data_IF_991565143262
#
_entry.id   IF_991565143262
#
_cell.length_a   1.000
_cell.length_b   1.000
_cell.length_c   1.000
_cell.angle_alpha   90.00
_cell.angle_beta   90.00
_cell.angle_gamma   90.00
#
_symmetry.space_group_name_H-M   'P 1'
#
loop_
_entity.id
_entity.type
_entity.pdbx_description
1 polymer ?
#
# COMPACT_ATOMS: atom_id res chain seq x y z
N UNK A 1 16.53 22.60 3.42
CA UNK A 1 16.06 21.65 2.54
C UNK A 1 15.35 20.75 3.51
N UNK A 2 14.55 19.77 2.55
CA UNK A 2 13.17 18.86 3.58
C UNK A 2 14.18 18.22 4.57
N UNK A 3 13.03 17.34 5.42
CA UNK A 3 13.67 16.20 5.98
C UNK A 3 13.49 15.03 5.49
N UNK A 4 14.08 14.33 4.63
CA UNK A 4 14.11 13.10 3.83
C UNK A 4 12.94 11.96 4.96
N UNK A 5 12.19 11.59 4.91
CA UNK A 5 11.50 10.51 5.36
C UNK A 5 12.20 8.97 4.80
N UNK A 6 12.73 8.25 5.36
CA UNK A 6 13.19 7.21 5.61
C UNK A 6 12.83 5.97 5.66
N UNK A 7 11.26 5.42 4.58
CA UNK A 7 10.66 4.58 4.63
C UNK A 7 11.40 3.03 4.71
N UNK A 8 12.41 2.97 3.98
CA UNK A 8 12.95 1.79 3.76
C UNK A 8 13.93 1.46 5.46
N UNK A 9 14.44 2.19 6.32
CA UNK A 9 15.05 1.81 7.30
C UNK A 9 13.75 1.96 8.14
N UNK A 10 12.48 2.67 8.36
CA UNK A 10 10.70 2.52 8.87
C UNK A 10 10.63 0.77 8.82
N UNK A 11 10.34 0.52 6.89
CA UNK A 11 9.94 -0.74 6.97
C UNK A 11 11.00 -2.25 7.19
N UNK A 12 12.10 -1.76 7.32
CA UNK A 12 13.19 -2.57 7.99
C UNK A 12 12.72 -2.57 9.63
N UNK A 13 12.82 -1.72 10.32
CA UNK A 13 12.17 -2.05 11.78
C UNK A 13 11.03 -2.38 12.20
N UNK A 14 10.02 -2.24 11.31
CA UNK A 14 8.60 -3.02 11.76
C UNK A 14 9.07 -4.58 10.83
N UNK A 15 9.76 -5.08 9.81
CA UNK A 15 9.79 -6.36 10.14
C UNK A 15 10.20 -6.96 10.84
N UNK A 16 11.46 -6.22 11.49
CA UNK A 16 12.15 -6.72 12.89
C UNK A 16 11.34 -7.08 13.40
N UNK A 17 10.08 -6.13 13.86
CA UNK A 17 9.17 -6.60 15.63
C UNK A 17 8.20 -7.52 14.82
N UNK A 18 8.00 -7.26 13.45
CA UNK A 18 7.18 -8.44 13.42
C UNK A 18 7.43 -10.00 13.13
N UNK A 19 8.70 -9.81 12.98
CA UNK A 19 9.53 -11.07 13.35
C UNK A 19 9.72 -11.69 14.32
N UNK A 20 9.79 -10.86 15.48
CA UNK A 20 9.59 -11.53 17.24
C UNK A 20 7.73 -11.58 17.35
N UNK A 21 7.07 -11.21 16.90
CA UNK A 21 5.70 -12.01 16.89
C UNK A 21 5.32 -12.31 16.16
N UNK A 22 6.02 -13.32 15.09
CA UNK A 22 5.57 -14.60 14.27
C UNK A 22 6.83 -15.39 14.91
N UNK A 23 7.69 -15.24 15.42
CA UNK A 23 7.93 -16.29 16.46
C UNK A 23 7.38 -16.75 17.68
N UNK A 24 6.56 -15.64 18.66
CA UNK A 24 5.93 -15.79 19.83
C UNK A 24 4.70 -17.22 19.10
N UNK A 25 4.12 -16.54 17.57
CA UNK A 25 3.09 -17.48 17.45
C UNK A 25 3.60 -18.81 17.00
N UNK A 26 4.63 -18.89 16.25
CA UNK A 26 5.06 -20.50 16.11
C UNK A 26 5.66 -20.88 17.50
N UNK A 27 5.98 -20.46 18.42
CA UNK A 27 6.03 -21.25 19.67
C UNK A 27 4.46 -21.57 20.47
N UNK A 28 3.51 -21.11 19.58
CA UNK A 28 1.74 -21.33 20.08
C UNK A 28 1.46 -22.46 19.27
N UNK A 29 2.65 -23.33 18.46
CA UNK A 29 2.28 -23.92 17.22
C UNK A 29 1.12 -23.20 15.65
N UNK A 30 1.68 -22.02 15.65
CA UNK A 30 0.82 -21.54 14.87
C UNK A 30 1.55 -20.56 13.99
N UNK A 31 1.64 -21.48 12.70
CA UNK A 31 2.50 -20.63 11.77
C UNK A 31 1.82 -19.80 10.38
N UNK A 32 2.12 -18.34 10.61
CA UNK A 32 1.30 -17.18 10.15
C UNK A 32 2.09 -18.28 8.12
N UNK A 33 0.68 -17.96 7.18
CA UNK A 33 1.11 -18.39 6.00
C UNK A 33 0.37 -17.25 5.39
N UNK A 34 1.25 -17.05 4.02
CA UNK A 34 0.76 -15.85 3.16
C UNK A 34 0.79 -16.88 1.49
N UNK A 35 -0.64 -16.92 0.40
CA UNK A 35 -1.00 -17.31 -0.52
C UNK A 35 -0.52 -16.07 -0.99
N UNK A 36 -0.04 -15.99 -2.42
CA UNK A 36 0.05 -15.18 -3.32
C UNK A 36 -0.23 -15.79 -5.16
N UNK A 37 -1.09 -14.96 -5.36
CA UNK A 37 -1.26 -15.48 -6.86
C UNK A 37 -0.84 -14.63 -7.81
N UNK A 38 -0.47 -15.09 -8.89
CA UNK A 38 0.29 -14.53 -10.14
C UNK A 38 -0.79 -15.06 -11.20
N UNK A 39 -1.20 -13.98 -12.10
CA UNK A 39 -1.99 -14.67 -13.36
C UNK A 39 -0.92 -14.09 -14.44
N UNK A 40 -0.14 -14.94 -15.67
CA UNK A 40 0.49 -14.58 -16.58
C UNK A 40 2.18 -14.24 -16.28
N UNK A 41 2.47 -13.20 -16.98
CA UNK A 41 4.38 -13.45 -16.95
C UNK A 41 5.00 -11.96 -16.98
N UNK A 42 3.80 -11.27 -16.23
CA UNK A 42 4.44 -9.49 -16.36
C UNK A 42 5.73 -9.75 -15.37
N UNK A 43 7.08 -9.14 -15.92
CA UNK A 43 8.15 -8.72 -15.35
C UNK A 43 8.09 -8.12 -14.16
N UNK A 44 7.07 -7.07 -13.98
CA UNK A 44 7.39 -6.03 -13.22
C UNK A 44 6.35 -6.71 -11.76
N UNK A 45 5.47 -7.49 -12.06
CA UNK A 45 4.78 -8.44 -11.05
C UNK A 45 5.82 -9.41 -10.45
N UNK A 46 7.01 -9.90 -10.91
CA UNK A 46 7.81 -11.29 -10.75
C UNK A 46 8.77 -10.56 -10.02
N UNK A 47 8.76 -9.29 -9.38
CA UNK A 47 10.24 -8.35 -9.12
C UNK A 47 9.38 -8.09 -7.63
N UNK A 48 8.11 -7.78 -7.88
CA UNK A 48 7.24 -7.38 -6.73
C UNK A 48 6.70 -8.43 -5.63
N UNK A 49 6.59 -9.86 -6.30
CA UNK A 49 6.10 -11.18 -5.64
C UNK A 49 7.39 -11.65 -5.04
N UNK A 50 8.75 -11.69 -6.12
CA UNK A 50 9.70 -12.04 -5.50
C UNK A 50 10.27 -11.13 -4.11
N UNK A 51 10.37 -9.68 -4.06
CA UNK A 51 10.82 -9.07 -2.42
C UNK A 51 9.32 -9.71 -2.02
N UNK A 52 8.42 -9.63 -2.03
CA UNK A 52 7.26 -10.41 -1.06
C UNK A 52 7.41 -11.40 -0.53
N UNK A 53 8.03 -12.43 -1.41
CA UNK A 53 8.90 -13.86 -0.88
C UNK A 53 10.01 -13.46 0.31
N UNK A 54 10.97 -12.82 -0.37
CA UNK A 54 11.89 -12.58 0.85
C UNK A 54 11.61 -12.01 2.34
N UNK A 55 10.78 -11.14 2.07
CA UNK A 55 9.83 -10.38 3.12
C UNK A 55 9.58 -11.30 3.99
N UNK A 56 8.75 -12.65 3.96
CA UNK A 56 7.92 -13.48 4.42
C UNK A 56 8.97 -14.45 5.05
N UNK A 57 10.07 -14.50 4.46
CA UNK A 57 10.94 -15.29 4.34
C UNK A 57 12.37 -14.69 5.66
N UNK A 58 12.19 -13.35 5.68
CA UNK A 58 12.94 -12.14 6.93
C UNK A 58 11.76 -12.42 8.05
N UNK A 59 10.60 -12.13 7.61
CA UNK A 59 9.68 -12.37 8.97
C UNK A 59 10.10 -13.70 9.96
N UNK A 60 9.86 -14.93 8.73
CA UNK A 60 9.35 -16.22 9.10
C UNK A 60 7.75 -16.29 8.74
N UNK A 61 6.96 -15.64 7.77
CA UNK A 61 5.91 -16.19 7.32
C UNK A 61 5.97 -17.20 6.22
N UNK A 62 5.49 -18.09 6.13
CA UNK A 62 5.10 -19.24 5.43
C UNK A 62 4.67 -18.43 3.86
N UNK A 63 5.34 -18.92 2.94
CA UNK A 63 5.20 -18.38 1.08
C UNK A 63 4.62 -19.21 0.44
N UNK A 64 3.40 -19.53 -0.09
CA UNK A 64 3.12 -19.98 -1.20
C UNK A 64 2.58 -19.41 -2.51
N UNK A 65 3.27 -19.75 -3.21
CA UNK A 65 3.14 -19.46 -4.44
C UNK A 65 2.65 -20.09 -5.61
N UNK A 66 1.39 -19.42 -6.56
CA UNK A 66 -0.14 -19.40 -7.24
C UNK A 66 0.37 -19.06 -8.54
N UNK A 67 0.92 -19.66 -9.44
CA UNK A 67 1.87 -19.37 -10.97
C UNK A 67 -0.03 -19.55 -11.86
N UNK A 68 -0.51 -19.08 -12.16
CA UNK A 68 -1.43 -19.26 -13.21
C UNK A 68 -1.55 -18.28 -14.67
N UNK A 69 -1.59 -19.37 -15.55
CA UNK A 69 -0.54 -18.90 -16.87
C UNK A 69 -1.65 -17.89 -17.25
N UNK A 70 -1.38 -17.06 -18.45
CA UNK A 70 -1.76 -16.10 -19.28
C UNK A 70 -3.51 -15.76 -19.22
N UNK A 71 -3.76 -17.35 -20.12
CA UNK A 71 -5.04 -17.73 -20.91
C UNK A 71 -6.04 -18.41 -19.54
N UNK A 72 -5.38 -18.27 -18.16
CA UNK A 72 -6.26 -18.62 -17.25
C UNK A 72 -7.99 -17.55 -17.49
N UNK A 73 -8.90 -18.52 -17.01
CA UNK A 73 -10.32 -18.02 -17.23
C UNK A 73 -10.35 -17.59 -15.98
N UNK A 74 -11.56 -16.63 -15.69
CA UNK A 74 -12.39 -16.03 -14.38
C UNK A 74 -12.84 -17.67 -13.56
N UNK A 75 -13.47 -18.52 -14.18
CA UNK A 75 -13.76 -19.27 -13.16
C UNK A 75 -12.61 -20.37 -12.41
N UNK A 76 -11.59 -20.34 -13.08
CA UNK A 76 -10.54 -21.26 -12.73
C UNK A 76 -10.00 -20.44 -11.30
N UNK A 77 -9.80 -18.95 -11.22
CA UNK A 77 -9.06 -17.80 -10.81
C UNK A 77 -9.62 -18.06 -9.87
N UNK A 78 -11.27 -17.63 -9.89
CA UNK A 78 -12.74 -18.03 -8.94
C UNK A 78 -12.09 -19.07 -7.93
N UNK A 79 -12.36 -20.08 -8.36
CA UNK A 79 -12.02 -21.67 -7.94
C UNK A 79 -10.87 -21.97 -7.06
N UNK A 80 -9.27 -21.12 -7.41
CA UNK A 80 -8.58 -21.18 -6.49
C UNK A 80 -8.41 -20.18 -5.54
N UNK A 81 -9.13 -19.15 -6.05
CA UNK A 81 -9.38 -18.22 -4.43
C UNK A 81 -10.46 -18.65 -3.63
N UNK A 82 -11.54 -19.68 -3.83
CA UNK A 82 -12.43 -20.38 -3.36
C UNK A 82 -11.95 -21.73 -2.50
N UNK A 83 -10.81 -22.02 -2.88
CA UNK A 83 -10.27 -23.43 -2.45
C UNK A 83 -9.39 -22.59 -1.24
N UNK A 84 -8.36 -21.84 -1.62
CA UNK A 84 -7.44 -20.91 -0.39
C UNK A 84 -8.53 -20.02 0.32
N UNK A 85 -9.34 -19.64 0.38
CA UNK A 85 -10.35 -19.23 1.70
C UNK A 85 -10.75 -20.77 2.73
N UNK A 86 -11.36 -21.39 1.93
CA UNK A 86 -11.66 -22.36 2.63
C UNK A 86 -10.34 -23.33 3.56
N UNK A 87 -9.39 -23.62 3.11
CA UNK A 87 -7.70 -23.62 3.17
C UNK A 87 -7.77 -22.95 4.95
N UNK A 88 -7.63 -23.60 6.00
CA UNK A 88 -7.38 -23.19 7.36
C UNK A 88 -5.71 -23.05 7.70
N UNK A 89 -4.84 -23.48 6.94
CA UNK A 89 -3.28 -23.10 6.99
C UNK A 89 -3.00 -22.00 6.45
N UNK A 90 -3.79 -21.70 5.14
CA UNK A 90 -3.84 -19.82 4.54
C UNK A 90 -4.46 -19.13 5.85
N UNK A 91 -3.11 -17.85 5.95
CA UNK A 91 -4.08 -17.35 6.99
C UNK A 91 -3.97 -15.66 6.25
N UNK A 92 -3.33 -15.82 5.16
CA UNK A 92 -3.45 -14.29 4.43
C UNK A 92 -3.59 -14.75 2.40
N UNK A 93 -4.43 -13.79 1.81
CA UNK A 93 -4.63 -14.29 0.37
C UNK A 93 -4.51 -12.82 -0.29
N UNK A 94 -3.37 -12.56 -1.10
CA UNK A 94 -3.13 -11.95 -2.07
C UNK A 94 -2.90 -12.27 -3.35
N UNK A 95 -3.78 -11.02 -4.49
CA UNK A 95 -4.27 -11.33 -6.05
C UNK A 95 -3.19 -10.70 -6.23
N UNK A 96 -1.93 -10.62 -7.23
CA UNK A 96 -1.16 -9.57 -7.33
C UNK A 96 -1.07 -9.13 -8.91
N UNK A 97 -1.36 -7.60 -8.80
CA UNK A 97 -1.98 -6.82 -9.58
C UNK A 97 -0.80 -6.30 -10.59
N UNK A 98 -0.82 -5.97 -11.99
CA UNK A 98 -1.99 -6.69 -12.59
C UNK A 98 -2.37 -8.16 -13.52
N UNK A 99 -3.25 -8.34 -13.57
CA UNK A 99 -3.80 -9.64 -14.24
C UNK A 99 -4.24 -9.43 -15.81
N UNK A 100 -4.24 -10.32 -16.44
CA UNK A 100 -4.54 -10.42 -17.54
C UNK A 100 -6.13 -9.73 -18.22
N UNK A 101 -6.62 -8.73 -18.89
CA UNK A 101 -7.49 -7.82 -19.19
C UNK A 101 -9.31 -8.30 -19.15
N UNK A 102 -8.95 -10.02 -19.59
CA UNK A 102 -10.07 -10.53 -19.77
C UNK A 102 -10.95 -10.84 -18.60
N UNK A 103 -10.01 -11.21 -17.32
CA UNK A 103 -10.29 -10.95 -16.07
C UNK A 103 -10.72 -9.99 -15.57
N UNK A 104 -11.80 -10.09 -14.64
CA UNK A 104 -12.08 -8.94 -13.70
C UNK A 104 -11.50 -9.03 -12.11
N UNK A 105 -10.61 -8.32 -12.38
CA UNK A 105 -10.36 -8.48 -11.06
C UNK A 105 -10.77 -7.72 -9.69
N UNK A 106 -11.55 -6.87 -10.20
CA UNK A 106 -13.04 -6.18 -8.96
C UNK A 106 -13.51 -7.49 -8.23
N UNK A 107 -14.17 -8.60 -9.59
CA UNK A 107 -14.69 -9.68 -9.27
C UNK A 107 -13.75 -10.86 -8.15
N UNK A 108 -12.98 -10.82 -8.81
CA UNK A 108 -11.37 -11.80 -8.28
C UNK A 108 -11.13 -10.87 -6.28
N UNK A 109 -11.27 -9.72 -6.02
CA UNK A 109 -10.61 -8.90 -5.10
C UNK A 109 -11.98 -9.18 -3.85
N UNK A 110 -13.33 -9.00 -4.78
CA UNK A 110 -14.22 -9.24 -4.16
C UNK A 110 -14.90 -10.78 -2.69
N UNK A 111 -14.17 -12.03 -4.02
CA UNK A 111 -14.36 -13.57 -3.62
C UNK A 111 -13.11 -13.67 -2.19
N UNK A 112 -12.64 -13.18 -1.98
CA UNK A 112 -11.74 -13.07 -0.96
C UNK A 112 -12.27 -13.03 0.00
N UNK A 113 -12.16 -13.92 0.99
CA UNK A 113 -12.86 -13.70 2.34
C UNK A 113 -12.14 -12.52 3.52
N UNK A 114 -13.33 -11.60 3.93
CA UNK A 114 -12.49 -10.81 4.57
C UNK A 114 -11.41 -11.28 5.77
N UNK A 115 -11.56 -12.27 6.57
CA UNK A 115 -10.72 -12.64 7.68
C UNK A 115 -9.06 -13.21 6.99
N UNK A 116 -9.30 -13.43 5.57
CA UNK A 116 -7.66 -13.48 4.93
C UNK A 116 -7.46 -12.40 3.64
N UNK A 117 -8.23 -11.52 3.48
CA UNK A 117 -7.90 -9.90 2.84
C UNK A 117 -6.74 -8.99 3.13
N UNK A 118 -5.44 -9.57 3.30
CA UNK A 118 -4.58 -8.94 3.78
C UNK A 118 -3.83 -7.77 2.75
N UNK A 119 -4.55 -7.44 1.87
CA UNK A 119 -4.39 -6.56 0.85
C UNK A 119 -5.46 -5.49 1.36
N UNK A 120 -6.28 -5.67 1.84
CA UNK A 120 -7.56 -4.55 2.58
C UNK A 120 -8.65 -4.23 1.31
N UNK A 121 -8.48 -4.82 -0.35
CA UNK A 121 -9.25 -4.48 -0.61
C UNK A 121 -10.87 -5.11 -1.18
N UNK A 122 -11.35 -5.41 0.08
CA UNK A 122 -12.79 -6.51 0.11
C UNK A 122 -13.55 -5.40 0.19
N UNK A 123 -14.82 -4.89 -0.20
CA UNK A 123 -16.25 -3.96 0.26
C UNK A 123 -16.43 -4.49 2.04
N UNK A 124 -15.69 -5.52 2.54
CA UNK A 124 -15.89 -5.40 3.83
C UNK A 124 -14.69 -4.74 4.39
N UNK A 125 -13.60 -4.65 4.01
CA UNK A 125 -12.11 -4.10 4.98
C UNK A 125 -12.33 -2.35 4.04
N UNK A 126 -13.44 -2.11 3.29
CA UNK A 126 -13.36 -1.05 2.46
C UNK A 126 -14.49 -0.46 3.22
N UNK A 127 -15.31 -1.05 3.70
CA UNK A 127 -16.60 -0.42 4.38
C UNK A 127 -15.98 0.09 5.87
N UNK A 128 -15.33 -1.21 6.17
CA UNK A 128 -14.99 -0.85 7.74
C UNK A 128 -14.06 0.08 8.29
N UNK A 129 -12.95 0.62 6.90
CA UNK A 129 -11.94 1.66 7.36
C UNK A 129 -12.59 2.61 7.24
N UNK A 130 -14.02 2.91 6.17
CA UNK A 130 -14.98 4.44 5.99
C UNK A 130 -15.60 4.89 7.71
N UNK A 131 -15.83 3.17 8.23
CA UNK A 131 -17.03 4.14 9.41
C UNK A 131 -16.09 3.66 10.55
N UNK A 132 -14.76 3.85 10.29
CA UNK A 132 -13.41 3.71 11.43
C UNK A 132 -13.88 2.55 12.36
N UNK A 133 -13.93 1.21 11.60
CA UNK A 133 -13.74 0.05 12.81
C UNK A 133 -12.94 -0.44 12.20
N UNK A 134 -12.22 -1.65 12.86
CA UNK A 134 -10.85 -2.49 13.18
C UNK A 134 -10.78 -2.88 12.19
N UNK A 135 -9.98 -2.92 10.94
CA UNK A 135 -9.90 -3.46 9.53
C UNK A 135 -8.73 -3.99 9.04
N UNK A 136 -8.76 -4.47 7.53
CA UNK A 136 -7.16 -4.96 6.85
C UNK A 136 -7.62 -2.99 5.89
N UNK A 137 -6.11 -2.82 6.46
CA UNK A 137 -6.04 -1.18 5.87
C UNK A 137 -5.38 -2.00 4.23
N UNK A 138 -5.68 -1.30 3.07
CA UNK A 138 -4.59 -1.23 2.06
C UNK A 138 -3.25 -0.75 2.25
N UNK A 139 -2.56 -2.15 1.54
CA UNK A 139 -0.75 -2.08 2.49
C UNK A 139 -0.11 -0.18 2.11
N UNK A 140 -0.15 0.43 1.15
CA UNK A 140 0.01 1.45 0.84
C UNK A 140 -0.13 2.59 1.38
N UNK A 141 -1.25 3.08 1.53
CA UNK A 141 -1.98 4.00 2.39
C UNK A 141 -1.65 3.31 4.08
N UNK A 142 -1.53 2.35 4.56
CA UNK A 142 -1.14 2.29 5.56
C UNK A 142 0.43 2.42 5.92
N UNK A 143 1.46 2.19 4.84
CA UNK A 143 2.50 2.12 4.96
C UNK A 143 3.13 3.55 5.28
N UNK A 144 2.38 4.54 4.22
CA UNK A 144 1.92 6.38 4.46
C UNK A 144 2.10 7.00 6.24
N UNK A 145 0.79 6.62 6.58
CA UNK A 145 -0.08 6.49 8.15
C UNK A 145 1.16 6.30 8.80
N UNK A 146 1.96 4.94 9.11
CA UNK A 146 2.62 4.75 9.11
C UNK A 146 4.28 5.49 9.32
N UNK A 147 4.40 6.00 8.16
CA UNK A 147 5.03 7.29 7.99
C UNK A 147 4.78 8.48 9.01
N UNK A 148 3.95 8.95 8.66
CA UNK A 148 3.58 10.05 10.02
C UNK A 148 3.53 9.54 11.40
N UNK A 149 3.33 8.38 11.75
CA UNK A 149 3.58 8.48 13.16
C UNK A 149 5.17 8.23 13.54
N UNK A 150 6.16 8.14 12.88
CA UNK A 150 7.40 7.26 12.74
C UNK A 150 7.78 8.84 13.08
N UNK A 151 7.46 9.66 12.24
CA UNK A 151 8.19 11.33 11.92
C UNK A 151 7.24 12.35 12.70
N UNK A 152 6.56 11.55 13.83
CA UNK A 152 5.54 12.35 14.49
C UNK A 152 4.78 13.93 13.82
N UNK A 153 4.11 13.26 12.32
CA UNK A 153 3.79 14.33 11.34
C UNK A 153 2.46 14.47 12.13
N UNK A 154 1.83 15.84 12.65
CA UNK A 154 0.68 15.55 13.15
C UNK A 154 -0.53 15.65 12.15
N UNK A 155 -1.72 14.90 11.89
CA UNK A 155 -2.25 15.06 10.81
C UNK A 155 -3.88 15.92 11.48
N UNK A 156 -3.93 16.27 12.69
CA UNK A 156 -5.17 16.76 13.12
C UNK A 156 -4.74 18.57 12.63
N UNK A 157 -6.27 18.92 12.15
CA UNK A 157 -6.66 20.02 11.57
C UNK A 157 -5.75 20.67 10.38
N UNK A 158 -4.84 19.56 10.02
CA UNK A 158 -4.09 19.89 8.60
C UNK A 158 -5.25 19.52 7.64
N UNK A 159 -4.45 20.30 6.68
CA UNK A 159 -5.03 20.64 5.48
C UNK A 159 -4.15 19.51 4.64
N UNK A 160 -5.08 18.38 4.14
CA UNK A 160 -4.66 16.90 3.08
C UNK A 160 -4.83 17.00 1.72
N UNK A 161 -4.10 17.12 0.99
CA UNK A 161 -4.85 17.16 -0.73
C UNK A 161 -3.85 15.91 -0.77
N UNK A 162 -4.85 14.85 -1.14
CA UNK A 162 -4.68 13.61 -2.02
C UNK A 162 -4.92 13.86 -3.76
N UNK A 163 -3.86 13.62 -4.23
CA UNK A 163 -3.68 13.36 -5.79
C UNK A 163 -4.06 12.25 -5.98
N UNK A 164 -4.68 11.87 -6.59
CA UNK A 164 -5.42 10.73 -7.14
C UNK A 164 -6.98 10.31 -6.23
N UNK A 165 -7.34 9.20 -6.88
CA UNK A 165 -8.63 8.53 -6.25
C UNK A 165 -8.79 7.21 -6.46
N UNK A 166 -7.69 6.34 -6.65
CA UNK A 166 -8.03 4.56 -6.95
C UNK A 166 -8.57 4.32 -5.83
N UNK A 167 -8.89 3.09 -6.31
CA UNK A 167 -9.66 2.37 -4.93
C UNK A 167 -8.57 1.53 -4.03
N UNK A 168 -7.17 1.20 -4.29
CA UNK A 168 -5.96 0.48 -3.81
C UNK A 168 -5.38 1.84 -2.90
N UNK A 169 -5.36 3.15 -3.11
CA UNK A 169 -4.46 4.06 -2.67
C UNK A 169 -4.95 5.22 -2.17
N UNK A 170 -5.63 6.14 -3.44
CA UNK A 170 -6.18 7.27 -2.94
C UNK A 170 -7.36 7.71 -1.93
N UNK A 171 -8.16 6.72 -1.98
CA UNK A 171 -9.50 6.64 -1.19
C UNK A 171 -9.32 6.04 -0.06
N UNK A 172 -8.51 4.89 0.31
CA UNK A 172 -8.05 4.17 1.23
C UNK A 172 -7.68 5.47 2.16
N UNK A 173 -6.75 6.35 1.30
CA UNK A 173 -5.78 7.70 2.28
C UNK A 173 -6.99 8.62 3.04
N UNK A 174 -7.64 8.92 2.24
CA UNK A 174 -8.93 9.75 2.52
C UNK A 174 -9.17 9.47 4.14
N UNK A 175 -9.95 7.85 3.88
CA UNK A 175 -10.38 7.29 5.33
C UNK A 175 -9.19 7.53 6.47
N UNK A 176 -8.47 7.25 6.25
CA UNK A 176 -7.08 7.02 7.43
C UNK A 176 -6.75 8.50 7.56
N UNK A 177 -6.70 9.59 6.86
CA UNK A 177 -6.64 10.84 7.54
C UNK A 177 -7.26 11.48 8.18
N UNK A 178 -8.51 11.14 7.16
CA UNK A 178 -10.14 11.61 7.95
C UNK A 178 -10.47 11.02 9.73
N UNK A 179 -9.78 9.62 9.73
CA UNK A 179 -9.57 9.34 11.20
C UNK A 179 -8.55 9.95 12.18
N UNK A 180 -7.43 10.35 11.95
CA UNK A 180 -6.38 11.33 12.53
C UNK A 180 -7.28 12.81 12.03
N UNK A 181 -8.09 12.97 12.39
CA UNK A 181 -8.91 14.73 12.27
C UNK A 181 -7.98 15.45 10.77
N UNK A 182 -7.63 15.56 10.18
CA UNK A 182 -7.29 16.24 8.83
C UNK A 182 -8.92 16.59 8.00
N UNK A 183 -8.36 17.98 7.33
CA UNK A 183 -9.18 18.06 6.53
C UNK A 183 -8.54 17.82 5.23
N UNK A 184 -9.81 16.76 4.17
CA UNK A 184 -8.94 16.45 2.74
C UNK A 184 -9.89 16.56 1.71
N UNK A 185 -8.95 16.88 0.99
CA UNK A 185 -8.98 17.71 -0.15
C UNK A 185 -8.58 16.44 -0.90
N UNK A 186 -9.70 15.84 -2.08
CA UNK A 186 -9.04 14.86 -3.61
C UNK A 186 -8.82 15.48 -4.50
N UNK A 187 -8.21 15.60 -5.26
CA UNK A 187 -8.08 15.98 -6.67
C UNK A 187 -7.41 14.96 -7.36
N UNK A 188 -8.05 15.16 -8.98
CA UNK A 188 -8.20 14.08 -9.94
C UNK A 188 -8.04 14.81 -11.15
N UNK A 189 -7.89 13.93 -12.38
CA UNK A 189 -7.70 14.60 -13.84
C UNK A 189 -9.17 15.48 -14.17
N UNK A 190 -10.17 15.64 -13.26
CA UNK A 190 -11.35 16.56 -13.37
C UNK A 190 -11.04 17.73 -12.45
N UNK A 191 -10.49 17.64 -11.88
CA UNK A 191 -10.10 18.76 -10.73
C UNK A 191 -9.58 19.89 -11.71
N UNK A 192 -10.79 21.24 -11.58
CA UNK A 192 -10.16 22.57 -12.12
C UNK A 192 -9.38 23.37 -10.88
N UNK A 193 -8.42 23.98 -11.49
CA UNK A 193 -7.50 24.99 -10.59
C UNK A 193 -6.68 24.03 -9.13
N UNK A 194 -6.23 23.11 -9.92
CA UNK A 194 -5.90 22.36 -9.26
C UNK A 194 -4.71 22.71 -8.34
N UNK A 195 -3.53 24.01 -8.71
CA UNK A 195 -2.73 24.44 -8.02
C UNK A 195 -2.82 25.19 -6.91
N UNK A 196 -4.50 25.62 -6.70
CA UNK A 196 -4.96 26.69 -5.51
C UNK A 196 -5.07 25.44 -4.94
N UNK A 197 -5.81 23.83 -5.25
CA UNK A 197 -5.75 23.21 -4.45
C UNK A 197 -4.42 23.06 -3.44
N UNK A 198 -3.48 22.17 -4.10
CA UNK A 198 -1.73 22.16 -3.47
C UNK A 198 -1.43 23.19 -2.73
N UNK A 199 -1.50 24.42 -3.18
CA UNK A 199 -0.69 25.53 -2.93
C UNK A 199 -1.01 25.66 -1.29
N UNK A 200 -2.16 25.14 -1.05
CA UNK A 200 -2.64 25.52 0.48
C UNK A 200 -2.46 24.52 1.49
N UNK A 201 -2.07 23.49 0.77
CA UNK A 201 -2.41 22.14 1.66
C UNK A 201 -1.01 22.18 2.35
N UNK A 202 -1.25 21.82 3.88
CA UNK A 202 -0.04 21.86 4.63
C UNK A 202 0.83 20.45 4.63
N UNK A 203 -0.43 18.83 3.61
CA UNK A 203 0.17 18.17 3.29
C UNK A 203 -0.11 17.72 1.94
N UNK A 204 0.81 17.30 1.03
CA UNK A 204 0.47 17.00 -0.27
C UNK A 204 1.01 15.12 -0.56
N UNK A 205 -0.42 14.35 -0.76
CA UNK A 205 0.00 12.96 -1.16
C UNK A 205 -0.01 12.68 -2.88
N UNK A 206 0.96 12.48 -3.11
CA UNK A 206 0.84 12.66 -4.78
C UNK A 206 0.56 10.90 -4.71
N UNK A 207 -0.14 10.17 -5.54
CA UNK A 207 -0.62 9.36 -6.12
C UNK A 207 -1.53 8.88 -7.76
N UNK A 208 -0.86 9.24 -8.40
CA UNK A 208 -1.16 9.44 -9.62
C UNK A 208 -1.14 8.93 -10.93
N UNK A 209 0.71 8.37 -10.59
CA UNK A 209 1.31 7.43 -11.86
C UNK A 209 2.01 8.73 -12.95
N UNK A 210 2.41 9.57 -12.45
CA UNK A 210 2.50 10.77 -13.70
C UNK A 210 3.78 11.39 -13.11
N UNK A 211 4.92 11.10 -13.83
CA UNK A 211 6.18 11.05 -13.52
C UNK A 211 6.68 12.95 -13.84
N UNK A 212 7.07 13.35 -11.91
CA UNK A 212 7.65 14.40 -12.19
C UNK A 212 6.47 15.66 -12.13
N UNK A 213 5.22 15.27 -12.08
CA UNK A 213 4.24 15.89 -12.36
C UNK A 213 3.79 17.45 -10.95
N UNK A 214 4.29 16.97 -9.61
CA UNK A 214 3.92 18.04 -8.62
C UNK A 214 5.58 18.76 -8.52
N UNK A 215 5.05 20.20 -8.77
CA UNK A 215 6.25 21.16 -9.41
C UNK A 215 6.22 21.85 -7.84
N UNK A 216 7.46 22.54 -7.48
CA UNK A 216 7.42 23.68 -6.83
C UNK A 216 6.94 24.48 -6.43
N UNK A 217 6.49 25.14 -7.88
CA UNK A 217 5.29 25.97 -7.54
C UNK A 217 3.55 25.45 -6.93
N UNK A 218 3.81 24.39 -7.00
CA UNK A 218 2.15 23.58 -6.53
C UNK A 218 2.32 23.25 -4.85
N UNK A 219 3.76 23.66 -4.48
CA UNK A 219 3.82 22.99 -2.85
C UNK A 219 3.73 24.49 -1.86
N UNK A 220 3.40 24.70 -1.26
CA UNK A 220 3.16 25.83 0.13
C UNK A 220 4.88 25.13 0.89
N UNK A 221 5.29 26.59 1.20
CA UNK A 221 6.35 26.40 1.95
C UNK A 221 6.35 25.79 3.31
N UNK A 222 7.09 24.59 3.63
CA UNK A 222 6.87 24.06 4.86
C UNK A 222 6.17 23.14 4.78
N UNK A 223 5.25 22.74 3.42
CA UNK A 223 4.39 21.40 3.51
C UNK A 223 5.10 20.37 3.96
N UNK A 224 4.42 19.45 3.80
CA UNK A 224 5.23 17.29 3.85
C UNK A 224 4.29 16.81 2.90
N UNK A 225 5.16 16.51 2.22
CA UNK A 225 5.55 15.68 0.64
C UNK A 225 5.47 14.31 0.51
N UNK A 226 4.35 13.61 0.38
CA UNK A 226 4.44 12.04 0.27
C UNK A 226 4.08 11.52 -1.22
N UNK A 227 5.12 11.34 -1.61
CA UNK A 227 5.43 10.89 -3.21
C UNK A 227 5.01 9.20 -3.05
N UNK A 228 4.11 8.64 -3.79
CA UNK A 228 3.34 7.21 -3.87
C UNK A 228 4.21 6.80 -4.88
N UNK A 229 4.02 7.87 -5.86
CA UNK A 229 4.12 7.55 -7.52
C UNK A 229 5.37 6.10 -7.54
N UNK A 230 5.41 5.56 -8.75
CA UNK A 230 6.20 5.05 -9.32
C UNK A 230 6.31 4.61 -10.81
N UNK A 231 7.24 5.62 -11.36
CA UNK A 231 6.86 6.10 -13.25
C UNK A 231 8.47 5.39 -13.03
N UNK A 232 8.27 4.39 -14.51
CA UNK A 232 9.60 4.43 -15.27
C UNK A 232 9.17 4.96 -16.44
N UNK A 233 10.72 5.63 -16.43
CA UNK A 233 11.13 6.46 -17.39
C UNK A 233 11.88 6.03 -18.71
N UNK A 234 11.58 6.58 -19.41
CA UNK A 234 12.40 5.83 -21.11
C UNK A 234 13.78 5.43 -21.01
N UNK A 235 14.55 6.19 -19.83
CA UNK A 235 15.71 5.99 -19.52
C UNK A 235 16.25 4.70 -18.59
N UNK A 236 14.98 4.21 -18.18
CA UNK A 236 14.87 2.74 -17.47
C UNK A 236 14.53 3.67 -15.90
N UNK A 237 15.10 4.56 -15.88
CA UNK A 237 15.34 4.64 -14.16
C UNK A 237 13.83 5.11 -13.97
N UNK A 238 13.62 4.91 -12.30
CA UNK A 238 12.19 4.82 -11.57
C UNK A 238 12.24 6.46 -11.63
N UNK A 239 11.26 7.06 -11.59
CA UNK A 239 10.52 8.38 -10.67
C UNK A 239 9.60 8.59 -10.24
N UNK A 240 9.46 9.34 -8.92
CA UNK A 240 8.25 9.48 -8.29
C UNK A 240 6.96 10.53 -8.97
N UNK A 241 5.87 10.98 -8.32
CA UNK A 241 4.80 11.94 -9.30
C UNK A 241 5.37 13.54 -8.41
N UNK A 242 6.30 13.66 -8.07
CA UNK A 242 6.76 14.76 -7.85
C UNK A 242 8.30 15.11 -7.98
N UNK A 243 8.85 16.63 -8.35
CA UNK A 243 9.48 16.72 -9.07
C UNK A 243 11.21 17.09 -7.68
N UNK A 244 10.88 16.14 -7.43
CA UNK A 244 11.76 15.87 -5.53
C UNK A 244 12.80 16.71 -5.69
N UNK A 245 13.58 17.33 -6.57
CA UNK A 245 14.94 17.92 -6.36
C UNK A 245 14.21 19.66 -6.06
N UNK A 246 13.16 20.10 -6.77
CA UNK A 246 12.87 21.50 -6.56
C UNK A 246 11.81 21.60 -5.45
N UNK A 247 10.90 20.66 -4.86
CA UNK A 247 9.92 20.45 -4.32
C UNK A 247 10.85 20.40 -2.89
N UNK A 248 11.55 19.42 -2.58
CA UNK A 248 12.72 19.61 -1.39
C UNK A 248 13.37 20.99 -0.65
N UNK A 249 13.06 21.90 -1.68
CA UNK A 249 13.88 23.24 -1.19
C UNK A 249 12.72 23.85 -0.30
N UNK A 250 11.56 23.29 -0.29
CA UNK A 250 10.51 23.99 0.22
C UNK A 250 9.73 22.90 1.09
N UNK A 251 9.97 21.84 1.13
CA UNK A 251 8.95 21.25 1.94
C UNK A 251 9.82 20.80 3.38
N UNK A 252 8.79 20.70 4.08
CA UNK A 252 9.39 19.81 5.63
C UNK A 252 10.14 19.00 5.63
N UNK A 253 9.19 18.19 4.71
CA UNK A 253 9.35 17.06 4.68
C UNK A 253 9.13 16.46 3.60
N UNK A 254 9.92 15.36 3.09
CA UNK A 254 9.75 14.72 1.87
C UNK A 254 9.92 13.09 1.68
N UNK A 255 9.29 12.16 0.49
CA UNK A 255 9.81 10.53 0.45
C UNK A 255 10.47 11.09 -1.11
N UNK A 256 11.51 10.41 -0.96
CA UNK A 256 12.14 10.31 -2.30
C UNK A 256 11.89 8.98 -3.52
N UNK A 257 11.92 9.07 -4.50
CA UNK A 257 11.65 7.46 -5.23
C UNK A 257 12.75 7.01 -6.24
N UNK A 258 13.30 6.22 -6.28
CA UNK A 258 12.51 4.93 -5.59
C UNK A 258 13.33 5.02 -3.93
N UNK A 259 12.34 4.19 -3.30
CA UNK A 259 12.83 3.68 -2.24
C UNK A 259 12.19 3.96 -0.51
N UNK A 260 11.15 4.62 -0.66
CA UNK A 260 10.58 4.86 0.66
C UNK A 260 9.20 4.04 0.75
N UNK A 261 8.73 4.45 0.29
CA UNK A 261 6.67 4.03 -0.15
C UNK A 261 6.59 2.43 -0.34
N UNK A 262 7.55 2.26 -1.12
CA UNK A 262 7.36 0.69 -1.78
C UNK A 262 7.80 -0.12 -0.82
N UNK A 263 8.94 0.00 -0.11
CA UNK A 263 9.54 -1.07 1.16
C UNK A 263 8.65 -1.00 2.46
N UNK A 264 7.57 0.17 2.67
CA UNK A 264 6.60 0.37 3.71
C UNK A 264 5.29 -1.20 3.18
N UNK A 265 5.10 -0.85 1.41
CA UNK A 265 4.08 -1.27 1.27
C UNK A 265 4.02 -2.98 1.88
N UNK A 266 5.11 -3.63 1.11
CA UNK A 266 5.50 -4.87 1.80
C UNK A 266 5.95 -4.86 3.51
N UNK A 267 6.37 -4.09 4.26
CA UNK A 267 6.50 -4.35 5.58
C UNK A 267 4.69 -3.80 6.55
N UNK A 268 4.16 -3.44 5.14
CA UNK A 268 2.59 -3.48 6.22
C UNK A 268 1.99 -4.61 5.37
N UNK A 269 1.78 -5.46 4.46
CA UNK A 269 1.61 -6.80 4.01
C UNK A 269 1.88 -7.75 5.50
N UNK A 270 3.24 -7.73 5.71
CA UNK A 270 3.58 -8.76 6.60
C UNK A 270 3.14 -8.43 7.94
N UNK A 271 2.50 -6.86 8.40
CA UNK A 271 2.45 -6.70 9.47
C UNK A 271 0.38 -7.31 9.21
N UNK A 272 -0.05 -7.07 8.16
CA UNK A 272 -1.51 -7.65 7.74
C UNK A 272 -1.69 -9.23 7.64
N UNK A 273 -0.57 -10.24 7.14
CA UNK A 273 -0.57 -11.31 7.64
C UNK A 273 -0.67 -11.87 8.91
N UNK A 274 0.42 -11.41 9.83
CA UNK A 274 0.79 -11.55 11.08
C UNK A 274 -0.55 -10.81 11.98
N UNK A 275 -1.42 -10.07 11.67
CA UNK A 275 -2.65 -9.26 12.19
C UNK A 275 -4.08 -10.79 11.67
N UNK A 276 -4.22 -10.99 10.23
CA UNK A 276 -5.01 -12.25 10.12
C UNK A 276 -4.82 -13.53 10.66
N UNK A 277 -4.02 -14.10 11.10
CA UNK A 277 -3.64 -15.12 11.52
C UNK A 277 -3.96 -15.11 13.35
N UNK A 278 -3.81 -13.66 13.79
CA UNK A 278 -3.91 -13.58 15.05
C UNK A 278 -5.11 -13.75 15.71
N UNK A 279 -5.98 -12.91 13.96
CA UNK A 279 -7.67 -12.54 13.91
C UNK A 279 -8.06 -14.48 14.29
N UNK A 280 -7.69 -15.29 13.26
CA UNK A 280 -8.39 -16.61 12.73
C UNK A 280 -8.07 -17.69 14.11
N UNK A 281 -7.20 -17.30 14.94
CA UNK A 281 -6.92 -18.36 16.11
C UNK A 281 -7.01 -17.87 16.82
N UNK A 282 -7.79 -16.37 17.04
CA UNK A 282 -9.03 -16.50 18.71
C UNK A 282 -10.16 -16.25 18.32
#
# INVERSE_FOLDING_TARGET
>A
MAQVIDGKALAKKIRENLKVECNELKEEGIVPKLAVIMVGDNPASKVYVRNKSKACEEVGIEYQEFLLKENTTQQELMDLINDLNRNKEINGILLQSPIPRHLDINEAFKSITYSKDVDGFTPSSVGKLCIGEDTFISCTPYGVMKMFEEYNIDLTGKDVVILGRSNIVGKPLIQCCLQKNATVTVCHSKTKNLEEHTRRADIIIAAIGQAKFVKENMVKDGAVVIDVGINRGEDGKLYGDVDFENVEKKASYITPVPGEVGPMTIAMLMNNVIKATKQQYK
#
